data_IF_193028864202
#
_entry.id   IF_193028864202
#
_cell.length_a   1.000
_cell.length_b   1.000
_cell.length_c   1.000
_cell.angle_alpha   90.00
_cell.angle_beta   90.00
_cell.angle_gamma   90.00
#
_symmetry.space_group_name_H-M   'P 1'
#
loop_
_entity.id
_entity.type
_entity.pdbx_description
1 polymer ?
#
# COMPACT_ATOMS: atom_id res chain seq x y z
N UNK A 1 4.31 -12.29 9.28
CA UNK A 1 4.88 -12.55 7.74
C UNK A 1 4.67 -11.28 6.81
N UNK A 2 5.61 -10.82 6.23
CA UNK A 2 5.12 -9.26 5.62
C UNK A 2 4.47 -9.96 3.84
N UNK A 3 3.62 -9.12 3.75
CA UNK A 3 3.55 -8.92 2.35
C UNK A 3 3.43 -7.75 1.17
N UNK A 4 4.14 -7.32 0.48
CA UNK A 4 4.02 -6.15 -0.57
C UNK A 4 3.18 -6.13 -1.09
N UNK A 5 2.69 -4.39 -1.37
CA UNK A 5 2.14 -4.22 -2.17
C UNK A 5 2.64 -3.02 -3.45
N UNK A 6 3.01 -3.36 -4.15
CA UNK A 6 3.00 -2.33 -5.11
C UNK A 6 2.56 -1.55 -6.05
N UNK A 7 2.84 -0.56 -6.09
CA UNK A 7 1.75 0.73 -6.81
C UNK A 7 2.43 2.20 -7.15
N UNK A 8 1.92 2.45 -8.05
CA UNK A 8 2.61 4.23 -8.88
C UNK A 8 1.23 5.01 -8.79
N UNK A 9 -0.37 4.26 -8.75
CA UNK A 9 -0.79 5.45 -8.39
C UNK A 9 -1.89 5.39 -7.55
N UNK A 10 -3.25 6.62 -7.16
CA UNK A 10 -3.62 6.10 -5.93
C UNK A 10 -4.51 5.36 -5.09
N UNK A 11 -4.41 4.70 -4.21
CA UNK A 11 -5.29 3.96 -3.82
C UNK A 11 -6.78 4.01 -3.62
N UNK A 12 -7.40 2.94 -4.27
CA UNK A 12 -8.67 2.88 -4.28
C UNK A 12 -9.34 1.43 -3.45
N UNK A 13 -10.63 1.64 -3.21
CA UNK A 13 -11.02 0.23 -2.53
C UNK A 13 -10.55 -0.98 -3.05
N UNK A 14 -10.22 -1.17 -4.68
CA UNK A 14 -10.38 -2.16 -5.38
C UNK A 14 -8.77 -2.49 -5.17
N UNK A 15 -7.99 -1.69 -4.87
CA UNK A 15 -6.49 -1.95 -4.22
C UNK A 15 -6.35 -2.33 -2.81
N UNK A 16 -7.37 -2.36 -1.95
CA UNK A 16 -7.50 -2.33 -1.01
C UNK A 16 -8.44 -3.84 -0.56
N UNK A 17 -8.88 -3.71 -1.60
CA UNK A 17 -9.65 -5.74 -1.44
C UNK A 17 -8.55 -6.48 -1.47
N UNK A 18 -7.68 -6.34 -2.46
CA UNK A 18 -6.85 -7.20 -2.26
C UNK A 18 -5.73 -7.16 -1.09
N UNK A 19 -5.51 -6.18 -0.92
CA UNK A 19 -4.35 -6.00 0.25
C UNK A 19 -5.19 -6.77 1.71
N UNK A 20 -6.70 -6.46 1.84
CA UNK A 20 -7.42 -7.36 3.05
C UNK A 20 -7.44 -8.60 2.90
N UNK A 21 -7.65 -9.57 1.66
CA UNK A 21 -8.17 -10.48 0.92
C UNK A 21 -6.90 -11.19 1.88
N UNK A 22 -5.51 -10.55 1.17
CA UNK A 22 -4.11 -11.28 1.24
C UNK A 22 -3.70 -10.97 2.74
N UNK A 23 -4.32 -10.30 3.88
CA UNK A 23 -4.10 -10.75 4.83
C UNK A 23 -4.61 -11.45 5.70
N UNK A 24 -6.20 -11.64 5.34
CA UNK A 24 -6.96 -12.96 5.71
C UNK A 24 -6.52 -13.90 5.86
N UNK A 25 -5.99 -14.57 4.41
CA UNK A 25 -5.43 -15.39 3.69
C UNK A 25 -4.00 -16.02 4.83
N UNK A 26 -3.36 -14.32 5.05
CA UNK A 26 -1.96 -15.34 5.69
C UNK A 26 -2.87 -15.78 7.49
N UNK A 27 -3.58 -14.93 7.71
CA UNK A 27 -4.33 -15.37 9.30
C UNK A 27 -4.99 -16.74 9.35
N UNK A 28 -5.41 -17.34 8.34
CA UNK A 28 -5.74 -18.73 7.77
C UNK A 28 -5.29 -19.60 7.69
N UNK A 29 -3.95 -18.94 6.97
CA UNK A 29 -2.36 -20.11 7.39
C UNK A 29 -1.95 -19.85 8.25
N UNK A 30 -2.16 -19.13 9.23
CA UNK A 30 -1.65 -19.73 10.51
C UNK A 30 -0.78 -18.28 11.27
N UNK A 31 -0.20 -17.30 10.14
CA UNK A 31 0.72 -16.50 10.81
C UNK A 31 -0.35 -15.53 11.86
N UNK A 32 0.50 -15.69 12.81
CA UNK A 32 -0.15 -14.11 13.94
C UNK A 32 -0.33 -12.66 13.74
N UNK A 33 0.75 -12.48 12.92
CA UNK A 33 0.47 -10.49 12.90
C UNK A 33 1.37 -10.64 11.50
N UNK A 34 0.05 -10.67 10.42
CA UNK A 34 0.97 -10.32 8.69
C UNK A 34 0.72 -8.71 8.62
N UNK A 35 2.06 -7.95 8.46
CA UNK A 35 2.00 -6.96 8.44
C UNK A 35 1.78 -6.42 6.59
N UNK A 36 1.57 -5.43 5.97
CA UNK A 36 1.38 -4.93 4.95
C UNK A 36 2.53 -4.16 4.61
N UNK A 37 3.63 -4.25 3.64
CA UNK A 37 4.49 -3.23 3.29
C UNK A 37 3.87 -2.66 1.57
N UNK A 38 2.87 -1.24 2.49
CA UNK A 38 2.48 -0.32 1.25
C UNK A 38 3.88 0.46 0.39
N UNK A 39 4.10 0.09 -0.87
CA UNK A 39 5.47 0.26 -1.06
C UNK A 39 5.40 1.19 -2.41
N UNK A 40 4.66 1.97 -2.74
CA UNK A 40 4.89 3.33 -3.73
C UNK A 40 5.92 3.33 -4.50
N UNK A 41 5.80 3.15 -5.93
CA UNK A 41 7.25 3.74 -6.43
C UNK A 41 7.63 5.45 -6.59
N UNK A 42 8.72 5.68 -6.32
CA UNK A 42 8.95 7.06 -5.82
C UNK A 42 10.13 7.42 -7.15
N UNK A 43 10.33 6.63 -7.59
CA UNK A 43 11.57 7.26 -9.19
C UNK A 43 10.40 7.80 -9.99
N UNK A 44 11.54 8.13 -11.16
CA UNK A 44 10.43 8.52 -12.50
C UNK A 44 9.24 7.90 -12.85
N UNK A 45 8.21 8.56 -13.23
CA UNK A 45 6.85 7.68 -13.58
C UNK A 45 6.73 8.95 -14.85
N UNK A 46 5.58 8.26 -16.00
CA UNK A 46 5.21 9.16 -16.98
C UNK A 46 4.50 10.37 -16.61
N UNK A 47 4.04 11.37 -17.66
CA UNK A 47 3.59 12.74 -17.23
C UNK A 47 2.06 13.02 -17.05
N UNK A 48 1.40 11.79 -17.27
CA UNK A 48 0.37 11.92 -16.68
C UNK A 48 -0.15 10.99 -15.46
N UNK A 49 0.74 10.33 -15.22
CA UNK A 49 0.29 10.05 -13.37
C UNK A 49 0.42 10.78 -12.63
N UNK A 50 -0.17 10.64 -11.40
CA UNK A 50 -0.52 10.99 -9.98
C UNK A 50 1.07 11.55 -9.57
N UNK A 51 1.80 12.90 -9.38
CA UNK A 51 2.99 12.89 -8.65
C UNK A 51 3.18 12.18 -7.32
N UNK A 52 4.12 11.91 -7.00
CA UNK A 52 4.58 11.25 -5.58
C UNK A 52 3.79 11.83 -4.48
N UNK A 53 4.66 13.36 -4.03
CA UNK A 53 3.72 14.18 -2.97
C UNK A 53 2.39 13.91 -2.74
N UNK A 54 1.68 14.46 -3.98
CA UNK A 54 0.01 13.71 -3.95
C UNK A 54 -0.46 12.31 -3.69
N UNK A 55 0.28 11.48 -4.35
CA UNK A 55 -0.18 9.90 -4.16
C UNK A 55 0.40 10.00 -2.57
N UNK A 56 0.79 10.09 -2.11
CA UNK A 56 1.33 10.17 -0.35
C UNK A 56 0.43 11.07 0.75
N UNK A 57 0.50 11.69 0.05
CA UNK A 57 -1.06 12.87 0.80
C UNK A 57 -2.61 11.56 0.89
N UNK A 58 -2.78 10.90 -0.11
CA UNK A 58 -3.95 10.27 -0.57
C UNK A 58 -3.58 9.11 0.08
N UNK A 59 -2.51 8.15 0.10
CA UNK A 59 -2.01 7.31 1.00
C UNK A 59 -2.52 7.25 2.31
N UNK A 60 -1.73 8.50 2.94
CA UNK A 60 -1.93 8.88 4.13
C UNK A 60 -3.55 8.69 4.58
N UNK A 61 -4.45 9.43 3.74
CA UNK A 61 -5.69 9.90 4.04
C UNK A 61 -6.60 8.45 4.55
N UNK A 62 -6.41 7.49 3.31
CA UNK A 62 -6.52 6.04 2.99
C UNK A 62 -6.36 5.45 4.40
N UNK A 63 -5.20 5.68 5.19
CA UNK A 63 -4.66 5.41 6.45
C UNK A 63 -5.42 5.85 7.69
N UNK A 64 -5.43 7.48 7.31
CA UNK A 64 -6.15 7.90 8.48
C UNK A 64 -8.09 7.62 8.63
N UNK A 65 -8.26 7.24 7.15
CA UNK A 65 -10.00 6.84 7.08
C UNK A 65 -10.25 4.95 7.39
N UNK A 66 -8.74 4.74 7.72
CA UNK A 66 -8.83 3.08 8.62
C UNK A 66 -9.56 2.42 7.67
N UNK A 67 -9.49 2.88 6.04
CA UNK A 67 -9.31 1.51 5.00
C UNK A 67 -7.96 0.07 5.05
N UNK A 68 -7.53 0.74 5.30
CA UNK A 68 -6.13 0.43 5.74
C UNK A 68 -5.81 0.34 7.21
N UNK A 69 -5.33 -0.60 7.65
CA UNK A 69 -4.69 -0.43 9.19
C UNK A 69 -3.20 0.00 9.98
N UNK A 70 -3.08 0.83 10.28
CA UNK A 70 -2.04 2.14 10.55
C UNK A 70 -0.92 0.80 11.00
N UNK A 71 -1.74 0.29 11.95
CA UNK A 71 -1.27 -0.46 13.29
C UNK A 71 -0.17 -1.89 12.65
N UNK A 72 -0.63 -2.40 11.59
CA UNK A 72 -0.28 -3.06 10.54
C UNK A 72 0.17 -2.86 9.19
N UNK A 73 0.41 -1.75 9.30
CA UNK A 73 0.74 -0.87 8.01
C UNK A 73 2.53 -0.60 7.80
N UNK A 74 3.44 -0.51 7.06
CA UNK A 74 4.65 0.00 6.65
C UNK A 74 4.54 0.93 5.52
N UNK A 75 4.33 2.20 5.13
CA UNK A 75 4.76 2.83 4.16
C UNK A 75 6.11 3.35 4.32
N UNK A 76 6.29 3.11 2.69
CA UNK A 76 7.92 3.28 2.35
C UNK A 76 8.23 3.65 0.99
N UNK A 77 8.64 4.44 0.56
CA UNK A 77 9.07 4.79 -1.12
C UNK A 77 10.18 3.50 -1.77
N UNK A 78 9.47 2.98 -2.57
CA UNK A 78 10.51 2.06 -3.60
C UNK A 78 11.04 3.30 -4.71
N UNK A 79 12.67 3.72 -4.58
CA UNK A 79 13.24 4.69 -5.41
C UNK A 79 13.60 4.16 -6.96
N UNK A 80 12.98 3.35 -7.19
CA UNK A 80 13.11 2.87 -8.49
C UNK A 80 12.85 3.73 -9.86
N UNK A 81 13.24 3.83 -11.12
CA UNK A 81 11.99 4.58 -11.53
C UNK A 81 11.23 3.59 -12.47
N UNK A 82 10.01 3.56 -13.09
CA UNK A 82 9.22 2.86 -13.58
C UNK A 82 9.03 2.79 -15.27
#
# INVERSE_FOLDING_TARGET
>A
AIFAFQLRNPVHNGHALLMQDTKRRLLERGYKKPVLLLHPLGGWTKEDDVPLDWRMKQHAAVLDEGVLDPENTIVAIFPSPM
#
